data_IF_517083290103
#
_entry.id   IF_517083290103
#
_cell.length_a   1.000
_cell.length_b   1.000
_cell.length_c   1.000
_cell.angle_alpha   90.00
_cell.angle_beta   90.00
_cell.angle_gamma   90.00
#
_symmetry.space_group_name_H-M   'P 1'
#
loop_
_entity.id
_entity.type
_entity.pdbx_description
1 polymer ?
#
# COMPACT_ATOMS: atom_id res chain seq x y z
N UNK A 1 -23.66 -27.20 26.88
CA UNK A 1 -22.63 -26.38 27.01
C UNK A 1 -22.87 -24.93 25.62
N UNK A 2 -23.15 -24.05 26.46
CA UNK A 2 -23.45 -22.81 25.66
C UNK A 2 -21.67 -22.12 25.15
N UNK A 3 -21.71 -22.81 23.94
CA UNK A 3 -20.64 -21.61 22.96
C UNK A 3 -20.85 -20.45 22.72
N UNK A 4 -20.56 -19.90 23.30
CA UNK A 4 -20.98 -17.91 23.18
C UNK A 4 -20.37 -17.45 21.82
N UNK A 5 -21.14 -17.16 20.97
CA UNK A 5 -20.70 -16.83 19.40
C UNK A 5 -19.63 -15.70 19.46
N UNK A 6 -18.61 -15.56 18.77
CA UNK A 6 -17.86 -14.83 18.60
C UNK A 6 -18.94 -12.89 18.61
N UNK A 7 -17.49 -12.39 19.05
CA UNK A 7 -18.18 -10.67 19.46
C UNK A 7 -17.65 -10.33 17.61
N UNK A 8 -17.55 -10.77 16.52
CA UNK A 8 -16.97 -10.32 15.45
C UNK A 8 -17.64 -11.49 14.29
N UNK A 9 -17.57 -10.82 13.05
CA UNK A 9 -17.81 -11.50 11.78
C UNK A 9 -16.85 -11.01 11.14
N UNK A 10 -15.97 -12.25 9.98
CA UNK A 10 -15.06 -12.19 8.90
C UNK A 10 -15.68 -12.14 7.39
N UNK A 11 -15.46 -11.24 6.79
CA UNK A 11 -16.27 -10.86 5.69
C UNK A 11 -14.44 -10.60 4.79
N UNK A 12 -14.28 -10.81 3.48
CA UNK A 12 -14.00 -10.61 2.32
C UNK A 12 -14.18 -9.51 1.55
N UNK A 13 -13.19 -8.41 1.31
CA UNK A 13 -13.48 -7.10 1.21
C UNK A 13 -12.40 -7.15 -0.56
N UNK A 14 -12.83 -6.26 -1.34
CA UNK A 14 -12.20 -5.79 -2.40
C UNK A 14 -11.59 -4.17 -1.91
N UNK A 15 -10.76 -3.96 -1.96
CA UNK A 15 -10.36 -2.69 -1.19
C UNK A 15 -10.23 -1.94 -2.19
N UNK A 16 -10.06 -0.93 -2.84
CA UNK A 16 -9.05 -0.09 -3.60
C UNK A 16 -7.91 0.36 -3.16
N UNK A 17 -6.90 -0.30 -3.44
CA UNK A 17 -5.06 -0.41 -2.96
C UNK A 17 -4.78 0.24 -3.94
N UNK A 18 -3.78 0.97 -4.04
CA UNK A 18 -2.86 2.05 -4.26
C UNK A 18 -1.57 0.58 -4.72
N UNK A 19 -1.15 0.10 -6.20
CA UNK A 19 0.06 -0.90 -5.76
C UNK A 19 1.44 0.40 -5.96
N UNK A 20 2.64 0.28 -5.27
CA UNK A 20 3.86 0.30 -6.06
C UNK A 20 4.90 -0.35 -6.16
N UNK A 21 4.87 -0.55 -7.11
CA UNK A 21 5.70 -1.56 -7.56
C UNK A 21 7.14 -1.34 -7.82
N UNK A 22 7.88 -1.18 -7.09
CA UNK A 22 9.54 -1.53 -7.03
C UNK A 22 10.03 -2.09 -8.04
N UNK A 23 10.61 -1.39 -9.08
CA UNK A 23 11.78 -2.44 -9.86
C UNK A 23 13.13 -2.01 -10.14
N UNK A 24 13.75 -1.75 -8.77
CA UNK A 24 15.18 -1.72 -8.41
C UNK A 24 15.33 -1.28 -7.04
N UNK A 25 16.56 -2.31 -7.07
CA UNK A 25 16.95 -2.19 -5.32
C UNK A 25 17.92 -1.06 -4.85
N UNK A 26 17.88 0.13 -5.90
CA UNK A 26 18.77 1.09 -5.50
C UNK A 26 18.12 2.01 -5.27
N UNK A 27 18.29 2.25 -3.61
CA UNK A 27 17.57 2.89 -2.78
C UNK A 27 17.34 4.34 -2.56
N UNK A 28 18.73 4.75 -3.04
CA UNK A 28 19.12 6.68 -3.47
C UNK A 28 18.57 6.38 -4.53
N UNK A 29 18.40 5.97 -5.74
CA UNK A 29 17.77 6.14 -6.89
C UNK A 29 15.97 6.23 -6.49
N UNK A 30 15.68 5.33 -5.98
CA UNK A 30 14.28 5.27 -5.15
C UNK A 30 13.91 6.20 -4.70
N UNK A 31 14.44 7.09 -3.42
CA UNK A 31 14.20 8.06 -2.74
C UNK A 31 13.78 9.13 -4.12
N UNK A 32 14.83 9.52 -4.60
CA UNK A 32 14.96 10.93 -5.53
C UNK A 32 13.71 10.39 -6.43
N UNK A 33 13.70 9.70 -7.21
CA UNK A 33 12.32 9.42 -7.88
C UNK A 33 11.07 9.78 -6.96
N UNK A 34 10.68 9.10 -5.84
CA UNK A 34 9.90 9.54 -5.02
C UNK A 34 9.25 10.82 -4.54
N UNK A 35 10.50 11.42 -4.16
CA UNK A 35 10.23 13.00 -3.56
C UNK A 35 9.87 14.00 -4.94
N UNK A 36 10.55 13.61 -6.70
CA UNK A 36 10.03 14.39 -7.54
C UNK A 36 8.61 14.28 -7.36
N UNK A 37 8.05 12.54 -7.54
CA UNK A 37 6.77 12.35 -8.02
C UNK A 37 5.63 13.01 -6.75
N UNK A 38 6.38 13.04 -5.49
CA UNK A 38 5.31 13.41 -4.54
C UNK A 38 5.51 15.07 -4.56
N UNK A 39 6.10 15.70 -5.36
CA UNK A 39 5.99 17.26 -5.54
C UNK A 39 5.48 17.87 -6.35
N UNK A 40 5.33 16.52 -7.49
CA UNK A 40 4.37 16.86 -9.05
C UNK A 40 3.15 16.62 -8.32
N UNK A 41 2.72 15.50 -7.47
CA UNK A 41 1.30 15.41 -7.39
C UNK A 41 1.23 15.14 -5.83
N UNK A 42 1.14 16.46 -4.99
CA UNK A 42 1.04 16.57 -3.60
C UNK A 42 -0.21 15.84 -2.88
N UNK A 43 -1.42 16.08 -3.90
CA UNK A 43 -2.48 15.42 -3.06
C UNK A 43 -2.74 13.87 -3.60
N UNK A 44 -1.80 13.17 -4.57
CA UNK A 44 -1.91 11.84 -5.47
C UNK A 44 -1.58 10.59 -4.26
N UNK A 45 -1.12 11.14 -2.99
CA UNK A 45 -1.11 9.59 -1.70
C UNK A 45 -1.77 10.14 -0.33
N UNK A 46 -2.50 11.05 -0.36
CA UNK A 46 -3.45 11.84 -0.24
C UNK A 46 -4.16 10.79 0.52
N UNK A 47 -4.22 9.92 1.91
CA UNK A 47 -5.19 8.92 2.38
C UNK A 47 -5.66 7.91 1.61
N UNK A 48 -4.75 7.97 0.77
CA UNK A 48 -4.74 6.22 0.14
C UNK A 48 -3.88 5.19 0.58
N UNK A 49 -4.71 4.19 1.15
CA UNK A 49 -3.83 2.74 1.47
C UNK A 49 -2.83 2.56 0.46
N UNK A 50 -1.27 2.79 0.39
CA UNK A 50 -0.33 1.70 -0.50
C UNK A 50 -0.02 0.53 -0.16
N UNK A 51 0.12 -0.34 -0.92
CA UNK A 51 1.09 -1.62 -0.90
C UNK A 51 1.97 -1.48 -1.69
N UNK A 52 3.25 -2.08 -1.21
CA UNK A 52 4.71 -1.99 -1.51
C UNK A 52 4.74 -3.45 -2.38
N UNK A 53 5.19 -3.29 -3.72
CA UNK A 53 5.04 -4.58 -4.20
C UNK A 53 6.62 -4.88 -4.86
N UNK A 54 7.44 -6.13 -4.45
CA UNK A 54 8.68 -5.97 -4.39
C UNK A 54 9.25 -6.88 -5.22
N UNK A 55 8.44 -8.16 -6.09
CA UNK A 55 8.33 -9.25 -6.77
C UNK A 55 9.68 -9.14 -7.84
N UNK A 56 9.74 -7.55 -8.36
CA UNK A 56 10.91 -7.26 -9.18
C UNK A 56 12.04 -7.19 -8.93
N UNK A 57 12.43 -7.12 -7.90
CA UNK A 57 13.96 -6.37 -7.00
C UNK A 57 14.71 -8.38 -6.83
#
# INVERSE_FOLDING_TARGET
MNSEAPAFKIKTANLPVLQLHIITPDLPLLKKALALRLNQTPDFFASTPIVLELSAI
#
